data_IF_620926551727
#
_entry.id   IF_620926551727
#
_cell.length_a   1.000
_cell.length_b   1.000
_cell.length_c   1.000
_cell.angle_alpha   90.00
_cell.angle_beta   90.00
_cell.angle_gamma   90.00
#
_symmetry.space_group_name_H-M   'P 1'
#
loop_
_entity.id
_entity.type
_entity.pdbx_description
1 polymer ?
#
# COMPACT_ATOMS: atom_id res chain seq x y z
N UNK A 1 19.01 5.16 -13.00
CA UNK A 1 18.20 5.38 -11.69
C UNK A 1 17.42 4.89 -10.84
N UNK A 2 17.80 4.36 -9.99
CA UNK A 2 17.46 3.01 -9.16
C UNK A 2 16.21 3.92 -8.31
N UNK A 3 15.43 4.82 -8.87
CA UNK A 3 14.11 5.09 -8.10
C UNK A 3 13.79 4.27 -7.23
N UNK A 4 13.80 4.40 -6.29
CA UNK A 4 13.16 3.16 -5.21
C UNK A 4 11.78 2.81 -5.78
N UNK A 5 10.97 1.51 -5.87
CA UNK A 5 9.55 1.24 -5.93
C UNK A 5 9.20 0.57 -4.63
N UNK A 6 8.02 0.84 -4.37
CA UNK A 6 7.50 -0.47 -3.76
C UNK A 6 6.14 -0.95 -4.21
N UNK A 7 6.25 -2.09 -4.34
CA UNK A 7 5.21 -3.36 -4.30
C UNK A 7 4.15 -3.35 -3.62
N UNK A 8 2.96 -2.64 -4.41
CA UNK A 8 1.46 -3.38 -3.53
C UNK A 8 1.14 -4.59 -3.80
N UNK A 9 0.61 -5.62 -2.89
CA UNK A 9 0.34 -6.74 -3.21
C UNK A 9 -1.17 -6.93 -3.18
N UNK A 10 -2.19 -6.86 -4.08
CA UNK A 10 -3.74 -7.29 -4.06
C UNK A 10 -4.15 -8.92 -3.53
N UNK A 11 -5.71 -8.80 -3.18
CA UNK A 11 -6.05 -9.99 -3.27
C UNK A 11 -5.97 -10.71 -4.07
N UNK A 12 -7.03 -10.08 -5.65
CA UNK A 12 -7.15 -10.70 -6.58
C UNK A 12 -6.19 -10.46 -7.20
N UNK A 13 -6.04 -11.80 -8.40
CA UNK A 13 -4.79 -11.60 -9.36
C UNK A 13 -4.89 -10.85 -10.38
N UNK A 14 -6.24 -10.94 -10.96
CA UNK A 14 -6.97 -10.10 -12.07
C UNK A 14 -7.72 -9.82 -11.68
N UNK A 15 -8.34 -8.29 -12.01
CA UNK A 15 -9.44 -7.66 -11.74
C UNK A 15 -9.67 -5.89 -11.41
N UNK A 16 -10.35 -5.62 -10.91
CA UNK A 16 -10.16 -3.96 -10.20
C UNK A 16 -10.62 -4.50 -8.61
N UNK A 17 -9.94 -3.65 -8.06
CA UNK A 17 -9.65 -3.49 -6.69
C UNK A 17 -10.04 -2.05 -6.26
N UNK A 18 -10.32 -2.04 -4.79
CA UNK A 18 -11.34 -0.50 -4.13
C UNK A 18 -9.26 0.15 -3.95
N UNK A 19 -9.08 0.73 -4.32
CA UNK A 19 -8.13 1.75 -4.19
C UNK A 19 -8.07 3.07 -3.95
N UNK A 20 -7.38 3.85 -2.61
CA UNK A 20 -7.53 5.01 -2.16
C UNK A 20 -6.00 5.85 -1.07
N UNK A 21 -5.42 6.76 -1.67
CA UNK A 21 -4.31 7.13 -1.25
C UNK A 21 -4.88 8.27 -0.68
N UNK A 22 -4.07 8.46 0.40
CA UNK A 22 -3.68 9.68 1.34
C UNK A 22 -2.52 10.00 1.79
N UNK A 23 -2.30 11.20 1.50
CA UNK A 23 -1.12 12.38 1.80
C UNK A 23 -1.40 12.84 3.07
N UNK A 24 -0.71 13.05 3.94
CA UNK A 24 -1.20 13.59 4.91
C UNK A 24 0.51 14.77 5.50
N UNK A 25 0.43 15.36 6.02
CA UNK A 25 1.51 15.75 7.01
C UNK A 25 2.55 15.30 7.91
N UNK A 26 1.61 14.35 9.18
CA UNK A 26 2.08 13.68 9.89
C UNK A 26 0.92 12.27 9.94
N UNK A 27 1.23 11.51 10.90
CA UNK A 27 1.02 10.26 10.75
C UNK A 27 -0.69 10.35 11.29
N UNK A 28 -1.78 9.77 10.18
CA UNK A 28 -2.92 10.28 10.26
C UNK A 28 -3.65 9.36 10.70
N UNK A 29 -2.64 8.05 11.73
CA UNK A 29 -3.45 7.11 12.35
C UNK A 29 -3.71 6.36 11.75
N UNK A 30 -4.18 4.95 11.78
CA UNK A 30 -4.50 3.23 11.33
C UNK A 30 -5.90 3.33 11.53
N UNK A 31 -6.49 3.06 10.92
CA UNK A 31 -7.97 2.46 10.69
C UNK A 31 -7.79 1.15 10.89
N UNK A 32 -7.44 0.55 12.24
CA UNK A 32 -7.44 -0.81 12.72
C UNK A 32 -9.27 -1.34 12.49
N UNK A 33 -10.12 -0.49 12.47
CA UNK A 33 -11.31 -1.28 12.78
C UNK A 33 -11.83 -1.51 11.06
N UNK A 34 -11.49 -0.72 10.32
CA UNK A 34 -12.27 -1.00 8.88
C UNK A 34 -11.04 -2.05 7.64
N UNK A 35 -9.69 -2.64 8.31
CA UNK A 35 -8.80 -3.06 7.87
C UNK A 35 -8.36 -3.97 8.25
N UNK A 36 -8.27 -5.89 8.00
CA UNK A 36 -7.61 -6.70 8.31
C UNK A 36 -6.03 -6.63 8.84
N UNK A 37 -5.29 -6.14 7.58
CA UNK A 37 -4.06 -6.36 7.36
C UNK A 37 -3.55 -4.78 7.43
N UNK A 38 -2.66 -4.56 8.19
CA UNK A 38 -1.87 -3.04 8.25
C UNK A 38 -0.35 -2.96 8.34
N UNK A 39 0.35 -2.66 7.50
CA UNK A 39 1.52 -2.73 7.22
C UNK A 39 2.34 -1.27 6.92
N UNK A 40 3.46 -1.70 7.57
CA UNK A 40 4.37 0.21 7.36
C UNK A 40 5.68 -0.30 6.98
N UNK A 41 5.99 0.48 5.92
CA UNK A 41 7.67 0.65 5.60
C UNK A 41 8.06 2.16 5.37
N UNK A 42 8.91 1.99 5.45
CA UNK A 42 10.14 3.41 4.91
C UNK A 42 10.17 3.55 3.17
N UNK A 43 9.81 4.83 2.61
CA UNK A 43 10.20 4.87 1.37
C UNK A 43 11.01 6.32 1.16
N UNK A 44 12.26 6.01 0.49
CA UNK A 44 12.52 7.53 0.06
C UNK A 44 12.44 7.98 -1.17
N UNK A 45 11.82 9.19 -1.18
CA UNK A 45 11.36 10.01 -2.59
C UNK A 45 12.60 10.80 -2.75
N UNK A 46 13.59 10.73 -3.79
CA UNK A 46 14.46 11.82 -4.28
C UNK A 46 13.66 12.73 -5.04
N UNK A 47 12.40 12.81 -5.34
CA UNK A 47 12.14 14.17 -6.04
C UNK A 47 10.56 14.45 -5.50
N UNK A 48 10.22 14.17 -4.52
CA UNK A 48 9.26 14.83 -3.30
C UNK A 48 7.96 14.39 -4.32
N UNK A 49 7.69 13.28 -5.11
CA UNK A 49 6.98 13.04 -6.30
C UNK A 49 6.63 11.59 -6.10
N UNK A 50 5.39 10.97 -6.34
CA UNK A 50 5.04 9.38 -6.22
C UNK A 50 4.02 9.64 -7.53
N UNK A 51 4.08 8.31 -8.07
CA UNK A 51 3.41 7.74 -8.98
C UNK A 51 2.56 6.51 -8.59
N UNK A 52 2.08 5.98 -8.69
CA UNK A 52 1.31 4.44 -8.49
C UNK A 52 1.15 3.79 -9.89
N UNK A 53 1.47 2.82 -10.53
CA UNK A 53 1.39 2.36 -11.37
C UNK A 53 0.84 0.70 -11.38
N UNK A 54 -0.39 0.69 -12.91
CA UNK A 54 -1.09 -0.33 -12.35
C UNK A 54 0.00 -1.80 -13.16
N UNK A 55 -0.20 -2.82 -12.54
CA UNK A 55 0.48 -4.18 -13.01
C UNK A 55 0.03 -4.52 -14.15
N UNK A 56 1.15 -4.72 -14.78
CA UNK A 56 0.73 -5.30 -16.66
C UNK A 56 0.49 -4.35 -17.74
N UNK A 57 1.03 -3.04 -17.06
CA UNK A 57 1.03 -1.75 -18.45
C UNK A 57 -0.28 -1.54 -18.40
N UNK A 58 -1.10 -1.63 -17.19
CA UNK A 58 -2.03 -0.27 -17.38
C UNK A 58 -1.76 0.81 -16.89
N UNK A 59 -3.05 1.68 -15.98
CA UNK A 59 -3.23 2.97 -16.39
C UNK A 59 -1.41 3.16 -14.70
N UNK A 60 -1.59 4.67 -15.16
CA UNK A 60 -0.28 5.68 -14.44
C UNK A 60 -1.19 6.51 -13.54
N UNK A 61 -0.67 6.78 -12.08
CA UNK A 61 -1.94 7.49 -11.04
C UNK A 61 -1.09 8.30 -10.72
N UNK A 62 -0.42 9.68 -10.89
CA UNK A 62 0.18 10.88 -10.11
C UNK A 62 -0.28 11.13 -8.60
N UNK A 63 0.12 10.67 -7.87
CA UNK A 63 -0.22 10.78 -6.62
C UNK A 63 -0.57 12.66 -5.77
N UNK A 64 -1.00 13.19 -4.81
CA UNK A 64 -0.34 14.29 -4.27
C UNK A 64 0.92 14.58 -4.40
N UNK A 65 1.11 15.68 -4.49
CA UNK A 65 2.68 15.98 -4.35
C UNK A 65 3.05 16.33 -2.50
N UNK A 66 4.15 15.94 -1.93
CA UNK A 66 4.88 15.15 -0.97
C UNK A 66 4.97 16.37 0.06
N UNK A 67 4.50 16.43 1.02
CA UNK A 67 4.20 17.86 1.71
C UNK A 67 5.93 18.37 2.49
N UNK A 68 6.73 17.35 1.91
CA UNK A 68 8.17 17.60 2.93
C UNK A 68 9.15 18.08 1.74
N UNK A 69 8.53 17.69 0.55
CA UNK A 69 9.71 17.53 -0.53
C UNK A 69 10.59 16.20 -0.63
N UNK A 70 11.67 15.95 -1.31
CA UNK A 70 12.43 15.06 -1.09
C UNK A 70 12.78 14.45 0.08
N UNK A 71 13.73 13.51 0.50
CA UNK A 71 13.40 12.77 1.76
C UNK A 71 12.43 11.24 2.05
N UNK A 72 12.59 11.25 3.70
CA UNK A 72 12.06 9.64 4.00
C UNK A 72 10.41 9.80 4.52
N UNK A 73 9.67 9.17 3.84
CA UNK A 73 8.09 8.68 3.86
C UNK A 73 7.75 7.56 4.88
N UNK A 74 6.94 7.68 5.65
CA UNK A 74 6.42 6.37 6.12
C UNK A 74 5.32 6.15 5.08
N UNK A 75 4.87 4.81 4.51
CA UNK A 75 4.22 4.23 3.81
C UNK A 75 3.31 2.79 4.96
N UNK A 76 1.84 3.22 5.04
CA UNK A 76 1.36 2.45 5.60
C UNK A 76 0.15 2.19 4.36
N UNK A 77 0.51 1.04 4.57
CA UNK A 77 -0.80 -0.02 3.71
C UNK A 77 -1.99 -0.98 4.10
N UNK A 78 -3.44 -0.69 3.82
CA UNK A 78 -4.11 -1.37 4.43
C UNK A 78 -4.73 -2.21 4.10
N UNK A 79 -5.05 -3.41 4.20
CA UNK A 79 -5.71 -4.31 3.17
C UNK A 79 -7.06 -5.20 3.97
N UNK A 80 -8.14 -4.67 2.95
CA UNK A 80 -9.51 -5.46 3.78
C UNK A 80 -9.72 -6.55 2.40
N UNK A 81 -10.41 -7.62 3.23
CA UNK A 81 -11.23 -8.44 2.20
C UNK A 81 -9.81 -9.60 1.05
N UNK A 82 -8.70 -8.96 1.29
CA UNK A 82 -7.61 -9.57 1.01
C UNK A 82 -7.59 -11.43 0.33
N UNK A 83 -7.79 -12.04 1.79
CA UNK A 83 -7.90 -13.00 1.76
C UNK A 83 -9.29 -14.04 0.70
N UNK A 84 -10.36 -13.23 0.81
CA UNK A 84 -11.76 -13.57 0.01
C UNK A 84 -11.28 -13.72 -1.07
N UNK A 85 -10.82 -12.37 -1.63
CA UNK A 85 -10.15 -12.15 -3.28
C UNK A 85 -9.68 -12.63 -3.79
N UNK A 86 -8.37 -13.64 -2.77
CA UNK A 86 -7.46 -14.51 -3.24
C UNK A 86 -8.11 -15.86 -3.27
N UNK A 87 -9.14 -16.02 -2.84
CA UNK A 87 -9.68 -17.64 -3.14
C UNK A 87 -10.37 -17.38 -4.56
N UNK A 88 -11.13 -16.38 -4.53
CA UNK A 88 -11.39 -15.85 -6.11
C UNK A 88 -10.88 -16.06 -7.21
N UNK A 89 -9.56 -14.90 -7.24
CA UNK A 89 -8.47 -15.11 -7.82
C UNK A 89 -8.81 -14.18 -9.24
N UNK A 90 -10.17 -14.05 -9.94
CA UNK A 90 -10.44 -13.00 -10.98
C UNK A 90 -11.71 -12.63 -10.76
N UNK A 91 -11.93 -11.57 -11.18
CA UNK A 91 -13.44 -10.66 -10.82
C UNK A 91 -13.41 -9.53 -11.46
N UNK A 92 -14.34 -8.97 -12.16
CA UNK A 92 -14.79 -7.35 -12.44
C UNK A 92 -15.22 -6.46 -11.28
N UNK A 93 -15.75 -7.16 -10.64
CA UNK A 93 -16.45 -6.92 -9.29
C UNK A 93 -15.39 -6.63 -8.05
N UNK A 94 -15.49 -5.55 -7.37
CA UNK A 94 -14.39 -5.18 -6.34
C UNK A 94 -14.56 -5.69 -5.03
N UNK A 95 -13.93 -6.84 -5.03
CA UNK A 95 -14.23 -7.88 -3.64
C UNK A 95 -13.11 -6.98 -2.51
N UNK A 96 -11.83 -6.42 -3.07
CA UNK A 96 -10.81 -6.43 -1.95
C UNK A 96 -10.43 -4.82 -2.33
N UNK A 97 -10.91 -3.87 -1.00
CA UNK A 97 -10.00 -2.70 -0.85
C UNK A 97 -8.37 -2.44 0.21
N UNK A 98 -8.54 -1.19 -0.75
CA UNK A 98 -6.99 -1.02 -0.14
C UNK A 98 -6.84 0.68 0.06
N UNK A 99 -5.98 1.07 1.17
CA UNK A 99 -5.83 2.19 1.45
C UNK A 99 -4.70 2.36 1.80
N UNK A 100 -3.62 3.77 1.14
CA UNK A 100 -1.98 3.60 0.85
C UNK A 100 -2.33 5.31 2.03
N UNK A 101 -1.81 5.06 3.08
CA UNK A 101 -1.48 6.43 3.81
C UNK A 101 -0.05 6.51 3.80
N UNK A 102 0.67 8.10 2.90
CA UNK A 102 1.34 8.60 2.91
C UNK A 102 2.22 9.64 4.25
N UNK A 103 2.57 9.44 4.48
CA UNK A 103 3.46 11.10 5.00
C UNK A 103 4.80 11.17 5.93
N UNK A 104 5.40 12.41 5.75
CA UNK A 104 7.00 12.35 6.56
C UNK A 104 7.29 11.54 7.68
N UNK A 105 8.27 10.82 7.48
CA UNK A 105 8.89 10.24 8.94
C UNK A 105 10.39 9.52 8.21
N UNK A 106 11.34 9.52 9.53
CA UNK A 106 12.65 9.43 9.36
C UNK A 106 12.37 7.52 9.26
N UNK A 107 13.26 6.75 8.27
CA UNK A 107 13.59 5.86 8.21
C UNK A 107 13.43 4.43 9.48
N UNK A 108 12.71 4.32 9.44
CA UNK A 108 12.92 2.93 10.49
C UNK A 108 12.26 1.57 9.91
N UNK A 109 12.19 0.54 10.65
CA UNK A 109 12.47 -0.93 10.21
C UNK A 109 10.78 -1.01 9.94
N UNK A 110 10.71 -2.05 8.96
CA UNK A 110 9.09 -2.31 8.46
C UNK A 110 8.17 -2.92 9.41
N UNK A 111 7.17 -2.79 10.01
CA UNK A 111 6.34 -3.43 11.04
C UNK A 111 4.82 -3.50 10.63
N UNK A 112 4.51 -4.57 10.86
CA UNK A 112 2.68 -4.84 10.89
C UNK A 112 2.18 -4.25 12.10
N UNK A 113 1.23 -3.13 11.40
CA UNK A 113 0.38 -2.51 12.71
C UNK A 113 -0.72 -3.37 13.23
N UNK A 114 -1.09 -4.49 12.08
CA UNK A 114 -2.68 -5.23 12.54
C UNK A 114 -1.89 -6.57 11.09
N UNK A 115 -2.42 -7.42 11.84
CA UNK A 115 -2.25 -9.04 10.83
C UNK A 115 -3.53 -9.69 11.66
N UNK A 116 -4.59 -9.65 11.14
CA UNK A 116 -5.28 -10.76 11.09
C UNK A 116 -6.42 -11.96 10.23
N UNK A 117 -5.44 -11.39 8.74
CA UNK A 117 -5.62 -12.65 8.10
C UNK A 117 -4.56 -13.01 8.14
N UNK A 118 -4.47 -14.38 7.49
CA UNK A 118 -3.67 -15.41 6.44
C UNK A 118 -2.56 -15.09 5.84
N UNK A 119 -2.98 -13.70 4.97
CA UNK A 119 -2.43 -13.20 4.00
C UNK A 119 -1.03 -12.67 4.43
N UNK A 120 -1.31 -11.70 5.30
CA UNK A 120 -0.30 -10.72 5.40
C UNK A 120 1.01 -12.23 5.78
N UNK A 121 0.58 -12.96 6.54
CA UNK A 121 1.86 -14.16 7.30
C UNK A 121 2.51 -14.74 6.03
N UNK A 122 1.54 -15.06 5.09
CA UNK A 122 2.04 -15.48 3.75
C UNK A 122 2.93 -15.03 3.00
N UNK A 123 2.44 -13.78 2.63
CA UNK A 123 3.62 -12.44 2.06
C UNK A 123 4.83 -12.42 3.17
N UNK A 124 4.85 -12.35 4.23
CA UNK A 124 6.05 -12.13 5.13
C UNK A 124 7.47 -13.24 4.76
N UNK A 125 6.68 -14.21 4.37
CA UNK A 125 7.82 -15.23 4.24
C UNK A 125 7.54 -16.05 2.75
N UNK A 126 8.73 -15.61 2.02
CA UNK A 126 8.53 -15.93 0.49
C UNK A 126 9.76 -16.80 0.75
N UNK A 127 9.19 -18.18 -0.08
CA UNK A 127 9.88 -19.19 0.01
C UNK A 127 11.17 -19.19 -0.73
#
# INVERSE_FOLDING_TARGET
MDDGGAFLITGLHTGAVGFSVTVADHDPGADTDGYEDIVEISFKSEAGQLSLYEWGGGDVHELPTLPTGPGWYRLRYHAQNMGEAAEVGTSDEVIDRYLLQIWPQDESTPRAVKSTSGQLAYWRRPR
#
